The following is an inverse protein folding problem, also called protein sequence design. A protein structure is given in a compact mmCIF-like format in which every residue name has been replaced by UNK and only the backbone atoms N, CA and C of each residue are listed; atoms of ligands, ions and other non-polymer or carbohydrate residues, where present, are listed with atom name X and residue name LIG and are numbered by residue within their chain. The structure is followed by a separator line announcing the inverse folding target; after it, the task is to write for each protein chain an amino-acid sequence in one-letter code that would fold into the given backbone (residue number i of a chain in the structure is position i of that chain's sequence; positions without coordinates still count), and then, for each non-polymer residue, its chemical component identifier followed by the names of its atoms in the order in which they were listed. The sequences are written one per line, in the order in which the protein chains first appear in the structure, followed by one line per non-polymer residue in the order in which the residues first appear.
data_IF_194158793563
#
_entry.id   IF_194158793563
#
_cell.length_a   1.000
_cell.length_b   1.000
_cell.length_c   1.000
_cell.angle_alpha   90.00
_cell.angle_beta   90.00
_cell.angle_gamma   90.00
#
_symmetry.space_group_name_H-M   'P 1'
#
loop_
_entity.id
_entity.type
_entity.pdbx_description
1 polymer ?
#
# COMPACT_ATOMS: atom_id res chain seq x y z
N UNK A 1 -35.87 -19.51 -4.64
CA UNK A 1 -34.81 -19.71 -4.60
C UNK A 1 -33.75 -19.57 -3.54
N UNK A 2 -32.81 -20.96 -2.90
CA UNK A 2 -32.04 -20.98 -2.02
C UNK A 2 -30.81 -20.04 -2.70
N UNK A 3 -30.26 -18.91 -2.58
CA UNK A 3 -29.07 -18.05 -2.79
C UNK A 3 -27.78 -18.62 -2.43
N UNK A 4 -27.23 -18.91 -3.34
CA UNK A 4 -26.27 -20.07 -3.70
C UNK A 4 -24.77 -18.75 -2.74
N UNK A 5 -23.64 -18.98 -2.24
CA UNK A 5 -22.45 -18.44 -2.17
C UNK A 5 -21.92 -18.40 -3.69
N UNK A 6 -22.10 -19.22 -4.58
CA UNK A 6 -21.47 -18.69 -5.49
C UNK A 6 -22.63 -17.50 -6.23
N UNK A 7 -23.83 -17.50 -6.09
CA UNK A 7 -24.87 -16.44 -6.40
C UNK A 7 -24.57 -15.08 -6.14
N UNK A 8 -23.96 -15.23 -4.55
CA UNK A 8 -23.40 -14.13 -3.99
C UNK A 8 -22.26 -13.27 -4.29
N UNK A 9 -21.40 -14.31 -5.22
CA UNK A 9 -20.00 -13.96 -5.33
C UNK A 9 -19.98 -13.44 -6.86
N UNK A 10 -21.05 -13.77 -7.57
CA UNK A 10 -20.98 -13.75 -8.71
C UNK A 10 -22.04 -11.85 -9.14
N UNK A 11 -22.32 -12.10 -7.82
CA UNK A 11 -23.15 -10.45 -8.17
C UNK A 11 -22.69 -9.24 -7.33
N UNK A 12 -21.12 -9.54 -6.57
CA UNK A 12 -20.18 -9.28 -6.24
C UNK A 12 -19.45 -8.55 -7.39
N UNK A 13 -18.96 -9.53 -8.27
CA UNK A 13 -18.04 -9.67 -9.62
C UNK A 13 -18.91 -8.88 -10.57
N UNK A 14 -20.22 -9.02 -11.08
CA UNK A 14 -20.76 -8.26 -11.80
C UNK A 14 -20.93 -6.75 -11.43
N UNK A 15 -21.09 -6.11 -10.04
CA UNK A 15 -21.22 -5.13 -9.80
C UNK A 15 -19.69 -4.71 -9.72
N UNK A 16 -18.68 -4.98 -9.23
CA UNK A 16 -17.30 -4.75 -10.17
C UNK A 16 -16.70 -4.36 -11.20
N UNK A 17 -17.56 -5.51 -12.20
CA UNK A 17 -17.55 -5.43 -13.41
C UNK A 17 -18.20 -4.29 -14.02
N UNK A 18 -19.53 -3.57 -13.74
CA UNK A 18 -20.15 -2.63 -14.04
C UNK A 18 -18.93 -1.17 -13.48
N UNK A 19 -19.13 -1.42 -12.32
CA UNK A 19 -17.81 0.03 -11.26
C UNK A 19 -16.70 0.02 -12.39
N UNK A 20 -15.84 -0.93 -12.43
CA UNK A 20 -14.65 -0.76 -13.62
C UNK A 20 -15.50 0.06 -15.03
N UNK A 21 -16.31 -0.32 -15.61
CA UNK A 21 -17.16 -0.07 -16.86
C UNK A 21 -17.40 2.06 -16.42
N UNK A 22 -17.65 1.92 -15.91
CA UNK A 22 -18.27 3.08 -15.36
C UNK A 22 -17.54 4.19 -14.89
N UNK A 23 -15.69 3.99 -14.82
CA UNK A 23 -14.76 4.74 -13.95
C UNK A 23 -13.88 4.21 -15.38
N UNK A 24 -14.34 3.77 -16.98
CA UNK A 24 -13.58 3.93 -17.52
C UNK A 24 -11.84 2.62 -17.23
N UNK A 25 -12.09 1.66 -16.47
CA UNK A 25 -10.81 0.68 -15.75
C UNK A 25 -10.79 -0.22 -16.44
N UNK A 26 -10.29 -1.24 -16.07
CA UNK A 26 -9.74 -2.47 -17.13
C UNK A 26 -10.89 -3.31 -16.03
N UNK A 27 -12.27 -3.85 -16.76
CA UNK A 27 -13.07 -4.91 -16.41
C UNK A 27 -12.79 -5.81 -15.10
N UNK A 28 -11.27 -6.79 -15.71
CA UNK A 28 -11.20 -8.46 -15.74
C UNK A 28 -9.33 -8.49 -14.70
N UNK A 29 -9.20 -9.77 -14.67
CA UNK A 29 -8.03 -10.19 -13.96
C UNK A 29 -6.61 -8.93 -15.23
N UNK A 30 -6.31 -8.46 -14.62
CA UNK A 30 -4.88 -8.21 -15.15
C UNK A 30 -3.70 -9.34 -15.59
N UNK A 31 -3.08 -9.48 -16.92
CA UNK A 31 -2.67 -10.43 -17.47
C UNK A 31 -1.26 -10.25 -17.37
N UNK A 32 -0.27 -11.01 -16.58
CA UNK A 32 1.12 -10.45 -16.61
C UNK A 32 1.61 -10.82 -17.69
N UNK A 33 1.55 -12.07 -18.63
CA UNK A 33 2.26 -12.22 -19.80
C UNK A 33 1.98 -10.66 -20.70
N UNK A 34 0.88 -10.24 -20.87
CA UNK A 34 0.87 -8.54 -21.36
C UNK A 34 1.46 -7.89 -21.07
N UNK A 35 1.49 -7.65 -19.16
CA UNK A 35 2.38 -6.23 -18.60
C UNK A 35 3.85 -6.98 -19.19
N UNK A 36 4.18 -7.94 -19.20
CA UNK A 36 5.85 -8.64 -19.57
C UNK A 36 6.03 -8.01 -20.86
N UNK A 37 4.88 -8.39 -22.25
CA UNK A 37 5.38 -8.13 -23.45
C UNK A 37 6.18 -6.87 -23.57
N UNK A 38 6.15 -5.73 -22.66
CA UNK A 38 6.62 -4.25 -22.96
C UNK A 38 7.74 -4.52 -21.71
N UNK A 39 8.41 -5.47 -21.27
CA UNK A 39 9.15 -5.06 -20.07
C UNK A 39 10.57 -6.25 -20.09
N UNK A 40 11.93 -5.67 -20.13
CA UNK A 40 12.56 -6.52 -19.98
C UNK A 40 13.31 -6.99 -19.16
N UNK A 41 12.56 -8.67 -18.90
CA UNK A 41 13.24 -9.26 -17.65
C UNK A 41 14.42 -10.17 -17.67
N UNK A 42 15.05 -9.68 -16.51
CA UNK A 42 17.07 -9.58 -16.60
C UNK A 42 17.05 -11.04 -15.74
N UNK A 43 16.58 -11.43 -15.20
CA UNK A 43 16.27 -12.71 -14.14
C UNK A 43 15.27 -13.01 -13.93
N UNK A 44 15.20 -14.67 -13.32
CA UNK A 44 13.93 -15.43 -12.75
C UNK A 44 14.47 -15.71 -10.99
N UNK A 45 13.90 -15.64 -9.83
CA UNK A 45 14.21 -16.43 -8.74
C UNK A 45 13.40 -17.42 -8.13
N UNK A 46 13.45 -18.14 -8.20
CA UNK A 46 12.19 -18.78 -7.03
C UNK A 46 12.52 -18.60 -5.58
N UNK A 47 11.24 -18.23 -5.09
CA UNK A 47 11.39 -17.87 -3.51
C UNK A 47 10.95 -19.05 -2.77
N UNK A 48 10.88 -19.74 -3.21
CA UNK A 48 10.00 -21.36 -2.44
C UNK A 48 8.55 -20.84 -2.29
N UNK A 49 8.31 -21.76 -1.32
CA UNK A 49 6.48 -21.71 -0.66
C UNK A 49 6.47 -20.78 0.08
N UNK A 50 5.84 -19.70 0.20
CA UNK A 50 5.46 -18.85 1.06
C UNK A 50 3.87 -17.94 1.56
N UNK A 51 3.63 -17.70 2.39
CA UNK A 51 2.09 -16.98 2.52
C UNK A 51 1.99 -15.63 2.15
N UNK A 52 1.14 -15.55 0.70
CA UNK A 52 0.94 -14.46 -0.17
C UNK A 52 -0.14 -13.59 0.61
N UNK A 53 0.07 -12.55 0.70
CA UNK A 53 -1.22 -11.34 1.11
C UNK A 53 -2.25 -11.27 0.23
N UNK A 54 -3.73 -11.47 0.27
CA UNK A 54 -4.50 -11.81 -0.79
C UNK A 54 -4.65 -10.41 -1.31
N UNK A 55 -4.83 -9.26 -0.40
CA UNK A 55 -4.62 -7.88 -0.89
C UNK A 55 -3.45 -8.01 -1.99
N UNK A 56 -2.22 -8.37 -2.22
CA UNK A 56 -0.94 -8.39 -3.36
C UNK A 56 -1.29 -9.27 -4.19
N UNK A 57 -2.23 -10.05 -4.40
CA UNK A 57 -2.91 -10.61 -5.65
C UNK A 57 -3.72 -10.23 -6.18
N UNK A 58 -3.42 -9.44 -7.59
CA UNK A 58 -3.99 -8.42 -8.05
C UNK A 58 -4.25 -9.17 -10.08
N UNK A 59 -3.88 -10.01 -10.66
CA UNK A 59 -4.45 -10.59 -11.21
C UNK A 59 -3.98 -12.06 -11.58
N UNK A 60 -3.87 -12.71 -12.80
CA UNK A 60 -3.25 -13.88 -13.73
C UNK A 60 -1.53 -13.83 -14.21
N UNK A 61 -1.80 -14.78 -14.66
CA UNK A 61 -0.45 -15.25 -15.53
C UNK A 61 -0.52 -14.87 -17.10
N UNK A 62 -1.26 -15.98 -17.31
CA UNK A 62 -2.01 -16.14 -18.79
C UNK A 62 -3.80 -15.58 -18.74
N UNK A 63 -3.88 -15.51 -20.25
CA UNK A 63 -5.11 -14.73 -20.30
C UNK A 63 -6.28 -15.72 -20.15
N UNK A 64 -6.20 -16.82 -20.15
CA UNK A 64 -7.44 -18.25 -20.69
C UNK A 64 -8.31 -17.72 -19.29
N UNK A 65 -7.87 -17.26 -18.32
CA UNK A 65 -8.49 -17.75 -16.59
C UNK A 65 -8.90 -15.96 -16.24
N UNK A 66 -8.16 -14.68 -17.28
CA UNK A 66 -8.69 -13.27 -16.93
C UNK A 66 -10.10 -13.40 -16.96
N UNK A 67 -11.19 -13.84 -18.26
CA UNK A 67 -12.12 -13.19 -18.12
C UNK A 67 -13.04 -13.75 -17.23
N UNK A 68 -12.83 -15.18 -16.97
CA UNK A 68 -13.80 -15.60 -15.83
C UNK A 68 -14.07 -15.08 -14.54
N UNK A 69 -13.03 -13.66 -14.55
CA UNK A 69 -13.14 -13.07 -12.96
C UNK A 69 -13.60 -11.94 -13.37
N UNK A 70 -14.13 -11.03 -12.54
CA UNK A 70 -13.82 -9.39 -12.77
C UNK A 70 -12.26 -8.93 -11.78
N UNK A 71 -11.56 -7.79 -12.23
CA UNK A 71 -10.97 -7.45 -11.47
C UNK A 71 -10.56 -7.69 -9.64
N UNK A 72 -11.67 -7.80 -8.73
CA UNK A 72 -11.64 -8.11 -7.17
C UNK A 72 -11.68 -9.89 -7.27
N UNK A 73 -11.60 -10.54 -8.68
CA UNK A 73 -11.34 -12.14 -8.26
C UNK A 73 -12.64 -12.79 -8.11
N UNK A 74 -13.78 -12.05 -8.08
CA UNK A 74 -15.33 -12.46 -8.25
C UNK A 74 -15.41 -12.75 -9.26
N UNK A 75 -16.42 -14.17 -9.29
CA UNK A 75 -16.59 -14.91 -10.47
C UNK A 75 -17.86 -14.05 -11.11
N UNK A 76 -17.67 -14.23 -12.60
CA UNK A 76 -18.42 -13.85 -14.14
C UNK A 76 -19.57 -14.29 -14.74
N UNK A 77 -19.25 -15.81 -14.53
CA UNK A 77 -19.57 -17.32 -15.42
C UNK A 77 -20.84 -17.35 -14.79
N UNK A 78 -21.86 -17.76 -15.47
CA UNK A 78 -23.27 -18.08 -15.39
C UNK A 78 -23.02 -19.49 -14.36
N UNK A 79 -24.08 -19.32 -13.24
CA UNK A 79 -24.30 -19.99 -12.08
C UNK A 79 -24.45 -22.17 -12.72
N UNK A 80 -25.31 -22.01 -13.70
CA UNK A 80 -25.08 -23.57 -14.29
C UNK A 80 -23.77 -23.97 -14.90
N UNK A 81 -22.76 -23.11 -14.88
CA UNK A 81 -21.42 -23.82 -15.31
C UNK A 81 -20.70 -24.31 -14.64
N UNK A 82 -19.86 -24.83 -15.42
CA UNK A 82 -18.56 -26.42 -14.56
C UNK A 82 -17.89 -25.38 -14.09
N UNK A 83 -17.48 -24.27 -14.08
CA UNK A 83 -16.91 -23.28 -13.22
C UNK A 83 -17.29 -22.84 -11.92
N UNK A 84 -18.70 -22.40 -12.19
CA UNK A 84 -19.69 -22.49 -10.72
C UNK A 84 -19.41 -23.59 -10.01
N UNK A 85 -19.95 -24.65 -10.83
CA UNK A 85 -20.19 -26.34 -9.41
C UNK A 85 -18.88 -26.70 -9.17
N UNK A 86 -17.57 -26.35 -10.10
CA UNK A 86 -16.09 -26.10 -9.56
C UNK A 86 -15.50 -25.42 -8.22
N UNK A 87 -15.96 -23.86 -8.22
CA UNK A 87 -16.29 -22.71 -7.17
C UNK A 87 -16.54 -23.22 -6.35
N UNK A 88 -17.58 -24.15 -6.24
CA UNK A 88 -19.04 -24.18 -4.97
C UNK A 88 -18.25 -25.71 -4.37
N UNK A 89 -17.48 -26.30 -4.92
CA UNK A 89 -16.98 -26.99 -4.11
C UNK A 89 -15.66 -26.32 -3.52
N UNK A 90 -15.16 -26.26 -3.85
CA UNK A 90 -13.75 -25.40 -3.23
C UNK A 90 -14.06 -24.98 -2.18
N UNK A 91 -15.44 -23.63 -2.29
CA UNK A 91 -15.64 -23.57 -0.98
C UNK A 91 -16.12 -23.90 -0.24
N UNK A 92 -16.75 -25.02 -0.40
CA UNK A 92 -17.43 -26.29 0.32
C UNK A 92 -16.25 -26.74 1.48
N UNK A 93 -15.23 -26.77 0.30
CA UNK A 93 -14.15 -27.73 0.93
C UNK A 93 -13.36 -26.72 1.96
N UNK A 94 -12.81 -25.85 1.69
CA UNK A 94 -12.48 -24.51 2.48
C UNK A 94 -12.86 -24.21 3.28
N UNK A 95 -14.39 -24.37 3.86
CA UNK A 95 -15.27 -24.15 4.91
C UNK A 95 -15.37 -25.46 6.01
N UNK A 96 -15.19 -26.61 5.09
CA UNK A 96 -14.95 -27.92 6.59
C UNK A 96 -13.58 -28.56 6.38
N UNK A 97 -12.68 -28.81 5.51
CA UNK A 97 -12.01 -28.74 5.36
C UNK A 97 -10.28 -28.08 5.56
N UNK A 98 -10.26 -27.13 4.59
CA UNK A 98 -9.30 -25.75 4.73
C UNK A 98 -8.62 -26.08 3.66
N UNK A 99 -8.41 -25.62 2.85
CA UNK A 99 -7.09 -25.50 1.72
C UNK A 99 -5.73 -25.46 2.34
N UNK A 100 -5.02 -26.72 1.93
CA UNK A 100 -4.01 -26.54 2.17
C UNK A 100 -2.91 -26.36 0.80
N UNK A 101 -3.47 -26.74 0.25
CA UNK A 101 -2.40 -26.95 -1.23
C UNK A 101 -2.08 -25.52 -1.51
N UNK A 102 -0.90 -25.34 -1.90
CA UNK A 102 0.07 -24.10 -2.45
C UNK A 102 -0.49 -23.56 -3.87
N UNK A 103 -0.90 -22.39 -4.06
CA UNK A 103 -1.20 -22.22 -5.52
C UNK A 103 0.62 -21.53 -6.36
N UNK A 104 0.72 -21.75 -7.13
CA UNK A 104 1.50 -21.40 -8.06
C UNK A 104 1.08 -20.15 -8.80
N UNK A 105 2.37 -19.13 -8.36
CA UNK A 105 1.94 -17.69 -8.72
C UNK A 105 3.79 -16.89 -9.37
N UNK A 106 3.40 -15.60 -10.06
CA UNK A 106 4.43 -14.88 -10.22
C UNK A 106 4.64 -13.71 -9.31
N UNK A 107 5.68 -12.88 -8.80
CA UNK A 107 5.58 -12.03 -8.57
C UNK A 107 5.96 -11.12 -9.29
N UNK A 108 5.73 -9.92 -9.29
CA UNK A 108 6.57 -8.65 -10.51
C UNK A 108 5.90 -7.78 -9.82
N UNK A 109 7.07 -6.11 -9.53
CA UNK A 109 6.78 -5.24 -8.92
C UNK A 109 6.20 -5.13 -7.68
N UNK A 110 6.33 -6.17 -7.04
CA UNK A 110 5.57 -6.34 -5.32
C UNK A 110 4.07 -6.51 -5.61
N UNK A 111 3.75 -7.38 -6.84
CA UNK A 111 2.72 -7.57 -7.03
C UNK A 111 2.16 -8.84 -7.53
N UNK A 112 1.34 -9.90 -7.42
CA UNK A 112 1.18 -11.36 -7.19
C UNK A 112 -0.02 -11.67 -8.46
N UNK A 113 0.48 -12.47 -9.26
CA UNK A 113 0.01 -13.00 -10.92
C UNK A 113 -0.18 -14.33 -10.35
N UNK A 114 -1.58 -14.98 -10.24
CA UNK A 114 -1.43 -16.03 -10.21
C UNK A 114 -1.52 -17.23 -11.56
N UNK A 115 -0.71 -17.97 -11.48
CA UNK A 115 -0.72 -18.97 -12.79
C UNK A 115 -1.81 -20.03 -12.20
N UNK A 116 -1.72 -20.85 -11.37
CA UNK A 116 -2.81 -22.05 -10.71
C UNK A 116 -3.29 -21.58 -9.54
N UNK A 117 -4.47 -22.06 -9.68
CA UNK A 117 -5.34 -21.71 -8.41
C UNK A 117 -5.87 -21.03 -8.32
N UNK A 118 -6.42 -20.16 -9.39
CA UNK A 118 -7.16 -18.71 -9.16
C UNK A 118 -8.79 -19.06 -8.41
N UNK A 119 -9.35 -20.10 -8.66
CA UNK A 119 -10.54 -20.41 -8.04
C UNK A 119 -10.35 -20.18 -6.53
N UNK A 120 -9.04 -20.59 -5.96
CA UNK A 120 -8.97 -21.01 -4.90
C UNK A 120 -8.46 -19.61 -3.84
N UNK A 121 -8.25 -18.87 -4.69
CA UNK A 121 -7.69 -17.34 -4.66
C UNK A 121 -9.10 -16.62 -4.85
N UNK A 122 -9.91 -16.67 -5.28
CA UNK A 122 -11.43 -16.40 -5.49
C UNK A 122 -12.51 -16.61 -4.49
N UNK A 123 -12.27 -18.18 -4.68
CA UNK A 123 -13.05 -18.34 -2.63
C UNK A 123 -12.19 -17.72 -1.54
N UNK A 124 -11.13 -17.47 -1.34
CA UNK A 124 -10.34 -16.95 -0.07
C UNK A 124 -10.49 -15.72 -0.29
N UNK A 125 -10.80 -14.84 -1.05
CA UNK A 125 -10.71 -13.31 -1.35
C UNK A 125 -12.47 -13.18 -0.72
N UNK A 126 -13.40 -14.14 -1.49
CA UNK A 126 -15.00 -13.80 -0.72
C UNK A 126 -15.28 -14.51 0.47
N UNK A 127 -14.30 -15.09 1.06
CA UNK A 127 -14.29 -15.49 2.73
C UNK A 127 -13.53 -14.16 3.49
N UNK A 128 -12.90 -13.44 2.92
CA UNK A 128 -12.35 -12.54 3.66
C UNK A 128 -11.29 -13.07 4.42
N UNK A 129 -10.29 -14.00 4.15
CA UNK A 129 -8.96 -14.77 4.61
C UNK A 129 -7.49 -13.85 4.42
N UNK A 130 -6.80 -13.58 5.08
CA UNK A 130 -5.93 -12.80 4.92
C UNK A 130 -4.60 -12.82 3.74
N UNK A 131 -4.77 -14.26 4.17
CA UNK A 131 -3.17 -14.95 3.21
C UNK A 131 -3.94 -16.31 2.25
N UNK A 132 -3.01 -16.47 1.12
CA UNK A 132 -2.97 -17.88 0.90
C UNK A 132 -1.31 -18.67 0.68
N UNK A 133 -1.18 -19.57 1.26
CA UNK A 133 0.22 -20.16 0.44
C UNK A 133 0.36 -20.26 -0.99
N UNK A 134 1.82 -19.95 -1.34
CA UNK A 134 1.82 -20.16 -3.09
C UNK A 134 3.23 -20.53 -2.98
N UNK A 135 3.47 -21.80 -4.10
CA UNK A 135 5.39 -21.64 -4.84
C UNK A 135 5.29 -20.06 -5.93
N UNK A 136 6.44 -19.32 -5.10
CA UNK A 136 5.90 -18.36 -5.96
C UNK A 136 7.45 -18.11 -6.72
N UNK A 137 7.34 -17.49 -7.89
CA UNK A 137 8.86 -17.19 -8.75
C UNK A 137 8.54 -15.58 -8.79
N UNK A 138 9.88 -14.88 -8.91
CA UNK A 138 10.07 -13.29 -8.76
C UNK A 138 10.50 -13.39 -10.39
N UNK A 139 9.67 -12.11 -10.51
CA UNK A 139 10.58 -12.09 -12.31
C UNK A 139 11.18 -10.27 -11.76
N UNK A 140 12.25 -10.25 -12.47
CA UNK A 140 13.11 -8.94 -11.94
C UNK A 140 13.11 -8.27 -13.22
N UNK A 141 12.60 -6.86 -13.35
CA UNK A 141 13.02 -6.44 -14.85
C UNK A 141 14.24 -5.76 -14.58
N UNK A 142 14.91 -5.12 -15.74
CA UNK A 142 15.98 -4.65 -15.91
C UNK A 142 16.22 -3.14 -14.93
N UNK A 143 17.42 -2.83 -14.84
CA UNK A 143 17.10 -1.37 -13.88
C UNK A 143 16.84 -0.19 -14.84
N UNK A 144 16.21 0.49 -14.55
CA UNK A 144 15.59 1.81 -14.61
C UNK A 144 15.99 3.11 -14.50
N UNK A 145 15.86 4.72 -14.54
CA UNK A 145 16.01 5.36 -13.96
C UNK A 145 14.44 5.98 -13.55
N UNK A 146 13.39 4.80 -13.93
CA UNK A 146 11.72 5.47 -13.45
C UNK A 146 11.99 5.32 -11.96
N UNK A 147 11.06 6.34 -11.41
CA UNK A 147 10.52 6.16 -9.95
C UNK A 147 10.04 4.46 -9.57
N UNK A 148 9.34 4.33 -10.24
CA UNK A 148 8.69 2.95 -9.65
C UNK A 148 9.75 1.74 -9.68
N UNK A 149 10.75 1.71 -10.88
CA UNK A 149 11.92 0.87 -10.95
C UNK A 149 12.02 0.92 -9.46
N UNK A 150 12.67 2.09 -9.09
CA UNK A 150 14.04 2.31 -8.36
C UNK A 150 13.26 2.21 -6.89
N UNK A 151 12.00 2.27 -6.56
CA UNK A 151 11.27 2.00 -5.45
C UNK A 151 11.17 0.52 -4.96
N UNK A 152 10.90 -0.51 -6.97
CA UNK A 152 10.96 -1.69 -6.53
C UNK A 152 12.33 -2.16 -6.07
N UNK A 153 13.55 -1.80 -6.76
CA UNK A 153 14.73 -2.41 -5.96
C UNK A 153 14.83 -1.75 -4.97
N UNK A 154 14.57 -0.97 -4.05
CA UNK A 154 14.66 -0.29 -2.77
C UNK A 154 13.63 -1.65 -2.10
N UNK A 155 12.72 -2.11 -2.63
CA UNK A 155 11.81 -3.11 -1.72
C UNK A 155 12.56 -4.48 -1.54
N UNK A 156 13.22 -4.66 -3.15
CA UNK A 156 13.78 -6.29 -3.39
C UNK A 156 15.12 -6.26 -2.00
N UNK A 157 15.93 -4.70 -1.56
CA UNK A 157 16.86 -4.75 -0.87
C UNK A 157 16.45 -5.17 0.76
N UNK A 158 15.28 -4.24 0.83
CA UNK A 158 14.13 -4.94 1.98
C UNK A 158 13.67 -6.42 2.21
N UNK A 159 12.61 -6.41 0.93
CA UNK A 159 12.70 -7.74 1.12
C UNK A 159 13.55 -9.12 1.13
N UNK A 160 14.69 -8.66 0.93
CA UNK A 160 15.80 -9.64 0.94
C UNK A 160 16.12 -10.20 2.41
N UNK A 161 16.10 -8.90 3.52
CA UNK A 161 16.18 -9.03 4.68
C UNK A 161 15.19 -9.63 5.91
N UNK A 162 13.97 -9.00 5.13
CA UNK A 162 12.52 -8.92 5.90
C UNK A 162 11.71 -9.72 5.67
N UNK A 163 11.96 -10.96 4.54
CA UNK A 163 11.00 -11.35 4.31
C UNK A 163 9.39 -11.09 3.54
N UNK A 164 9.09 -9.44 4.04
CA UNK A 164 7.92 -8.92 4.32
C UNK A 164 7.50 -8.46 2.71
N UNK A 165 6.17 -8.44 2.42
CA UNK A 165 5.94 -8.09 1.30
C UNK A 165 4.28 -7.54 1.38
N UNK A 166 4.28 -7.13 2.31
CA UNK A 166 3.16 -6.42 2.97
C UNK A 166 3.16 -4.89 3.09
N UNK A 167 4.83 -4.46 3.21
CA UNK A 167 4.89 -3.09 2.63
C UNK A 167 5.16 -2.34 1.33
N UNK A 168 4.53 -1.19 1.27
CA UNK A 168 5.06 -0.37 0.20
C UNK A 168 5.07 1.10 -0.06
N UNK A 169 6.36 1.00 -0.33
CA UNK A 169 6.59 2.98 -0.11
C UNK A 169 6.17 3.80 -1.29
N UNK A 170 5.30 4.58 -1.48
CA UNK A 170 5.44 6.06 -2.06
C UNK A 170 6.73 6.30 -2.44
N UNK A 171 7.42 6.72 -1.87
CA UNK A 171 9.11 7.57 -1.63
C UNK A 171 9.81 6.81 -1.56
N UNK A 172 11.31 7.06 -2.53
CA UNK A 172 12.94 6.44 -2.46
C UNK A 172 13.07 7.26 -0.89
N UNK A 173 14.14 5.91 -0.50
CA UNK A 173 14.83 5.95 0.52
C UNK A 173 13.87 5.58 1.99
N UNK A 174 12.54 5.12 1.84
CA UNK A 174 11.60 5.42 3.26
C UNK A 174 11.58 3.74 3.26
N UNK A 175 12.11 2.61 2.87
CA UNK A 175 12.48 1.19 3.01
C UNK A 175 14.18 1.85 4.17
N UNK A 176 14.76 2.40 3.81
CA UNK A 176 16.15 2.34 4.61
C UNK A 176 15.75 2.80 5.99
N UNK A 177 14.88 4.17 5.80
CA UNK A 177 14.37 5.12 6.75
C UNK A 177 13.92 3.97 8.16
N UNK A 178 12.79 3.23 7.52
CA UNK A 178 12.07 2.37 8.35
C UNK A 178 13.02 1.23 8.87
N UNK A 179 14.11 0.87 8.05
CA UNK A 179 15.04 -0.41 8.88
C UNK A 179 16.08 0.82 9.79
N UNK A 180 16.48 2.11 9.51
CA UNK A 180 17.04 2.48 10.33
C UNK A 180 16.30 3.06 12.18
N UNK A 181 14.52 3.02 11.85
CA UNK A 181 13.89 3.73 13.00
C UNK A 181 13.43 2.10 13.58
N UNK A 182 13.68 0.40 12.68
CA UNK A 182 13.84 -0.51 13.74
C UNK A 182 14.85 -0.62 14.77
N UNK A 183 16.41 0.03 14.17
CA UNK A 183 17.21 -0.13 14.66
C UNK A 183 18.11 -1.22 13.75
N UNK A 184 17.72 -1.29 12.42
CA UNK A 184 18.24 -2.44 11.61
C UNK A 184 19.31 -2.48 10.70
N UNK A 185 20.27 -3.35 10.60
CA UNK A 185 21.28 -2.62 9.17
C UNK A 185 20.49 -2.62 8.20
N UNK A 186 21.08 -1.91 6.98
CA UNK A 186 20.54 -2.80 5.66
C UNK A 186 20.85 -4.20 5.35
N UNK A 187 21.61 -4.69 5.36
CA UNK A 187 21.78 -6.20 5.05
C UNK A 187 21.67 -7.55 6.73
N UNK A 188 21.06 -6.87 7.72
CA UNK A 188 20.54 -7.60 8.60
C UNK A 188 19.56 -8.14 8.60
N UNK A 189 19.26 -9.54 8.34
CA UNK A 189 18.54 -10.61 7.94
C UNK A 189 17.74 -10.91 9.61
N UNK A 190 16.50 -10.38 9.63
CA UNK A 190 14.99 -10.65 10.64
C UNK A 190 14.87 -11.97 10.75
N UNK A 191 14.91 -12.22 11.79
CA UNK A 191 14.52 -13.44 12.48
C UNK A 191 13.18 -13.84 12.09
N UNK A 192 12.74 -15.16 12.62
CA UNK A 192 10.45 -15.17 12.11
C UNK A 192 10.19 -14.20 13.59
N UNK A 193 10.51 -14.13 14.42
CA UNK A 193 9.73 -13.34 15.43
C UNK A 193 9.67 -12.02 15.30
N UNK A 194 10.76 -11.40 14.71
CA UNK A 194 11.32 -9.75 14.09
C UNK A 194 9.84 -9.66 12.85
N UNK A 195 10.19 -10.78 12.40
CA UNK A 195 8.98 -10.88 11.01
C UNK A 195 7.87 -10.76 11.61
N UNK A 196 7.37 -11.53 12.22
CA UNK A 196 6.19 -12.09 13.25
C UNK A 196 5.56 -10.50 13.47
N UNK A 197 6.06 -10.61 14.73
CA UNK A 197 6.00 -9.26 14.96
C UNK A 197 5.82 -7.56 14.32
N UNK A 198 6.67 -7.39 13.50
CA UNK A 198 6.62 -6.47 12.25
C UNK A 198 5.16 -6.83 11.67
N UNK A 199 5.26 -8.11 11.21
CA UNK A 199 3.98 -8.00 10.46
C UNK A 199 2.51 -8.12 11.17
N UNK A 200 2.37 -7.80 12.33
CA UNK A 200 1.30 -8.35 13.12
C UNK A 200 1.24 -6.53 13.58
N UNK A 201 2.40 -5.76 13.85
CA UNK A 201 2.09 -4.55 14.17
C UNK A 201 1.79 -3.48 12.83
N UNK A 202 2.08 -3.73 11.37
CA UNK A 202 1.76 -2.90 10.24
C UNK A 202 0.64 -3.08 10.08
N UNK A 203 -0.45 -5.40 10.11
CA UNK A 203 -1.62 -5.61 9.98
C UNK A 203 -2.90 -4.64 11.42
N UNK A 204 -1.94 -4.55 12.16
CA UNK A 204 -3.11 -3.62 13.24
C UNK A 204 -3.25 -1.94 13.18
N UNK A 205 -1.77 -1.75 12.28
CA UNK A 205 -1.82 -0.06 11.87
C UNK A 205 -2.73 -0.11 10.73
N UNK A 206 -2.64 -1.01 9.85
CA UNK A 206 -3.31 -1.09 8.53
C UNK A 206 -5.07 -0.76 9.16
N UNK A 207 -5.27 -1.49 9.30
CA UNK A 207 -6.59 -1.75 9.82
C UNK A 207 -7.11 -0.74 10.85
N UNK A 208 -6.40 -0.07 11.44
CA UNK A 208 -6.84 1.52 12.61
C UNK A 208 -6.77 2.59 11.42
N UNK A 209 -5.66 2.42 10.38
CA UNK A 209 -5.29 3.44 9.25
C UNK A 209 -6.77 3.70 8.19
N UNK A 210 -7.68 1.81 7.88
CA UNK A 210 -8.80 2.47 7.18
C UNK A 210 -9.94 2.98 8.35
N UNK A 211 -9.94 2.32 9.47
CA UNK A 211 -11.48 2.76 10.28
C UNK A 211 -11.28 4.07 10.65
N UNK A 212 -10.39 4.82 10.19
CA UNK A 212 -9.82 6.55 10.20
C UNK A 212 -10.08 7.58 8.94
N UNK A 213 -10.67 6.11 8.19
CA UNK A 213 -10.91 7.18 6.77
C UNK A 213 -9.57 7.32 5.93
N UNK A 214 -8.59 6.84 6.23
CA UNK A 214 -7.31 6.89 6.01
C UNK A 214 -7.15 7.00 4.05
N UNK A 215 -8.69 6.01 3.45
CA UNK A 215 -8.19 6.01 2.19
C UNK A 215 -8.78 6.60 1.41
N UNK A 216 -8.76 8.53 2.18
CA UNK A 216 -9.64 9.50 1.63
C UNK A 216 -8.20 10.30 1.25
N UNK A 217 -6.92 10.11 1.92
CA UNK A 217 -5.74 10.64 1.62
C UNK A 217 -4.85 10.28 0.64
N UNK A 218 -4.27 11.00 -0.16
CA UNK A 218 -3.05 10.43 -1.36
C UNK A 218 -1.92 9.83 -1.08
N UNK A 219 -1.98 9.07 -0.30
CA UNK A 219 -0.77 8.70 0.51
C UNK A 219 -1.14 6.99 1.14
N UNK A 220 0.23 5.96 0.92
CA UNK A 220 -0.32 4.62 1.08
C UNK A 220 -0.19 4.62 2.57
N UNK A 221 -1.19 3.41 3.13
CA UNK A 221 -0.89 2.89 4.52
C UNK A 221 0.46 2.44 4.74
N UNK A 222 1.37 2.11 4.25
CA UNK A 222 3.05 2.37 4.34
C UNK A 222 3.15 3.29 4.77
N UNK A 223 3.72 4.64 3.91
CA UNK A 223 3.95 5.81 4.20
C UNK A 223 2.77 6.27 5.42
N UNK A 224 1.90 6.66 5.56
CA UNK A 224 1.61 6.78 6.86
C UNK A 224 2.03 6.03 8.09
N UNK A 225 2.49 4.34 7.82
CA UNK A 225 2.88 3.08 9.01
C UNK A 225 4.24 4.33 9.06
N UNK A 226 4.98 4.79 8.24
CA UNK A 226 6.29 5.11 9.06
C UNK A 226 6.41 6.80 9.49
N UNK A 227 5.35 7.27 9.11
CA UNK A 227 5.48 8.63 9.85
C UNK A 227 4.43 8.23 11.20
N UNK A 228 4.16 7.11 11.55
CA UNK A 228 3.62 6.54 12.93
C UNK A 228 4.54 6.26 13.85
N UNK A 229 5.28 5.17 12.73
CA UNK A 229 6.62 4.65 13.69
C UNK A 229 7.45 5.96 13.96
N UNK A 230 7.86 6.79 13.52
CA UNK A 230 8.42 7.73 13.55
C UNK A 230 8.41 8.63 14.92
N UNK A 231 6.53 9.10 15.00
CA UNK A 231 6.34 9.90 16.01
C UNK A 231 6.09 9.03 17.34
N UNK A 232 6.24 7.52 17.76
CA UNK A 232 5.85 6.75 18.15
C UNK A 232 6.84 5.93 18.92
N UNK A 233 8.01 5.43 17.58
CA UNK A 233 9.37 4.55 17.89
C UNK A 233 8.47 3.10 17.71
N UNK A 234 9.30 2.17 16.89
CA UNK A 234 8.71 0.86 16.61
C UNK A 234 8.48 0.18 17.61
N UNK A 235 9.89 0.06 18.31
CA UNK A 235 9.91 -0.77 19.51
C UNK A 235 8.25 -0.76 20.62
N UNK A 236 7.48 0.56 20.68
CA UNK A 236 6.13 1.00 21.41
C UNK A 236 5.36 0.45 20.35
N UNK A 237 5.80 0.72 19.59
CA UNK A 237 4.01 0.25 18.27
C UNK A 237 3.83 -1.18 18.53
N UNK A 238 4.85 -2.42 18.62
CA UNK A 238 4.87 -3.31 18.63
C UNK A 238 4.03 -3.76 19.75
N UNK A 239 3.91 -3.52 21.25
CA UNK A 239 3.03 -3.80 21.72
C UNK A 239 1.58 -3.20 21.77
N UNK A 240 1.35 -2.47 20.82
CA UNK A 240 -0.28 -2.04 20.71
C UNK A 240 -1.51 -2.49 19.99
N UNK A 241 -2.47 -1.94 20.65
CA UNK A 241 -3.57 -2.88 20.09
C UNK A 241 -3.64 -1.81 18.79
N UNK A 242 -5.17 -2.26 18.00
CA UNK A 242 -5.44 -1.81 16.80
C UNK A 242 -6.45 -0.55 17.44
N UNK A 243 -7.37 -0.60 18.88
CA UNK A 243 -7.87 0.50 19.39
C UNK A 243 -6.76 1.42 19.93
N UNK A 244 -5.81 1.01 20.12
CA UNK A 244 -4.55 2.37 20.45
C UNK A 244 -4.20 2.97 19.38
N UNK A 245 -3.13 2.20 18.44
CA UNK A 245 -3.24 3.15 17.29
C UNK A 245 -4.27 3.64 16.74
N UNK A 246 -5.45 3.21 17.00
CA UNK A 246 -6.61 4.35 16.11
C UNK A 246 -6.56 5.49 16.77
N UNK A 247 -6.83 5.60 17.76
CA UNK A 247 -6.99 6.58 19.09
C UNK A 247 -5.44 7.61 19.08
N UNK A 248 -4.49 6.83 18.51
CA UNK A 248 -3.34 7.79 18.41
C UNK A 248 -3.10 8.36 17.24
N UNK A 249 -3.77 7.52 15.72
CA UNK A 249 -3.85 8.11 14.98
C UNK A 249 -4.47 9.44 14.75
N UNK A 250 -5.73 9.37 15.24
CA UNK A 250 -6.61 10.57 15.76
C UNK A 250 -5.91 11.87 16.23
N UNK A 251 -4.55 11.72 16.95
CA UNK A 251 -3.75 12.52 18.19
C UNK A 251 -2.71 13.42 16.92
N UNK A 252 -2.15 12.43 15.48
CA UNK A 252 -1.35 12.56 14.73
C UNK A 252 -1.92 13.11 13.60
N UNK A 253 -3.14 13.21 13.26
CA UNK A 253 -3.60 13.12 11.83
C UNK A 253 -3.18 14.62 11.33
N UNK A 254 -3.18 15.89 11.62
CA UNK A 254 -2.51 16.61 11.23
C UNK A 254 -1.08 16.61 10.42
N UNK A 255 0.01 15.37 11.04
CA UNK A 255 0.98 14.98 10.72
C UNK A 255 1.10 14.14 9.77
N UNK A 256 0.09 12.83 9.57
CA UNK A 256 -0.22 12.47 8.43
C UNK A 256 -0.92 13.22 7.13
N UNK A 257 -1.56 14.60 7.57
CA UNK A 257 -1.64 14.79 6.28
C UNK A 257 -1.03 15.91 5.38
N UNK A 258 -0.20 16.58 6.64
CA UNK A 258 1.53 16.80 6.03
C UNK A 258 2.06 16.47 5.58
N UNK A 259 2.23 14.96 6.13
CA UNK A 259 2.80 14.10 5.58
C UNK A 259 2.12 13.78 3.57
N UNK A 260 1.30 13.76 3.63
CA UNK A 260 0.53 12.93 1.98
C UNK A 260 0.50 14.53 1.46
N UNK A 261 0.70 15.94 1.49
CA UNK A 261 0.95 17.06 1.34
C UNK A 261 2.37 17.20 0.08
N UNK A 262 3.07 16.37 0.79
CA UNK A 262 4.67 16.33 0.71
C UNK A 262 4.78 18.02 0.84
N UNK A 263 6.38 18.97 0.85
CA UNK A 263 6.59 19.91 1.41
C UNK A 263 5.96 20.50 -0.09
N UNK A 264 4.84 20.98 0.19
CA UNK A 264 3.95 22.17 -1.15
C UNK A 264 4.13 23.62 -0.30
N UNK A 265 4.75 24.12 -0.84
CA UNK A 265 4.52 25.79 -0.17
C UNK A 265 3.37 26.62 -0.74
N UNK A 266 2.81 26.49 0.63
CA UNK A 266 1.23 27.23 0.61
C UNK A 266 1.58 28.82 0.93
N UNK A 267 0.91 29.72 -0.14
CA UNK A 267 0.00 30.81 0.08
C UNK A 267 -0.24 31.03 0.87
N UNK A 268 -0.46 31.61 2.21
CA UNK A 268 -1.24 31.57 3.17
C UNK A 268 -1.85 33.26 3.10
N UNK A 269 -3.50 33.48 2.38
CA UNK A 269 -3.83 34.82 2.75
C UNK A 269 -4.81 35.11 4.22
N UNK A 270 -4.82 34.01 4.99
CA UNK A 270 -5.46 34.37 6.41
C UNK A 270 -4.72 34.56 7.44
N UNK A 271 -4.66 35.13 7.94
CA UNK A 271 -3.36 35.16 9.25
C UNK A 271 -4.05 33.94 10.46
N UNK A 272 -5.46 33.44 11.01
CA UNK A 272 -5.77 32.95 11.30
C UNK A 272 -5.81 30.87 10.94
N UNK A 273 -5.55 30.87 9.43
CA UNK A 273 -5.05 29.39 9.12
C UNK A 273 -3.25 29.33 9.36
N UNK A 274 -2.98 30.56 8.88
CA UNK A 274 -1.42 30.22 9.18
C UNK A 274 -0.71 29.99 10.43
N UNK A 275 -1.68 30.44 11.63
CA UNK A 275 -1.44 29.71 12.83
C UNK A 275 -1.48 28.44 13.22
N UNK A 276 -2.71 27.96 12.42
CA UNK A 276 -2.80 26.00 11.89
C UNK A 276 -2.10 25.55 11.65
N UNK A 277 -1.24 26.03 10.79
CA UNK A 277 0.01 25.63 10.00
C UNK A 277 1.23 26.16 10.55
N UNK A 278 1.50 26.74 11.76
CA UNK A 278 2.70 26.97 12.29
C UNK A 278 3.02 26.33 13.27
N UNK A 279 1.61 25.60 13.85
CA UNK A 279 1.75 24.44 15.22
C UNK A 279 3.40 23.88 14.59
N UNK A 280 4.43 23.89 15.21
CA UNK A 280 5.73 23.18 15.58
C UNK A 280 5.66 21.81 14.77
N UNK A 281 5.95 21.67 13.72
CA UNK A 281 5.71 20.21 13.32
C UNK A 281 6.94 19.68 13.98
N UNK A 282 6.90 18.43 14.29
CA UNK A 282 7.76 17.40 14.95
C UNK A 282 8.76 17.16 13.93
N UNK A 283 8.22 16.91 12.91
CA UNK A 283 8.85 16.64 11.22
C UNK A 283 10.16 17.80 10.76
N UNK A 284 10.00 18.57 10.85
CA UNK A 284 10.65 19.52 10.77
C UNK A 284 12.30 19.94 11.83
N UNK A 285 12.42 18.88 12.91
CA UNK A 285 13.44 18.93 13.80
C UNK A 285 14.69 17.67 13.04
N UNK A 286 14.29 16.61 12.49
CA UNK A 286 14.85 15.40 12.11
C UNK A 286 15.27 15.12 10.73
N UNK A 287 15.56 16.12 9.99
CA UNK A 287 16.63 15.56 8.71
C UNK A 287 17.86 15.44 8.92
N UNK A 288 18.52 14.49 8.55
CA UNK A 288 20.33 14.54 8.51
C UNK A 288 20.91 16.11 8.14
N UNK A 289 21.34 16.69 8.64
CA UNK A 289 22.38 17.78 8.39
C UNK A 289 23.43 17.51 6.90
N UNK A 290 23.35 17.79 5.76
CA UNK A 290 23.48 17.42 5.32
C UNK A 290 22.79 17.91 3.67
N UNK A 291 21.58 17.74 3.52
CA UNK A 291 20.24 18.00 2.70
C UNK A 291 19.96 19.36 2.86
N UNK A 292 20.02 20.04 3.60
CA UNK A 292 19.42 21.43 4.09
C UNK A 292 20.51 22.62 3.70
N UNK A 293 20.13 23.49 2.74
CA UNK A 293 20.56 25.21 3.38
C UNK A 293 19.90 24.96 4.01
N UNK A 294 20.36 26.02 5.40
CA UNK A 294 19.92 26.28 6.27
C UNK A 294 18.31 26.59 6.21
N UNK A 295 17.53 26.31 6.85
CA UNK A 295 15.98 26.76 7.06
C UNK A 295 16.18 27.91 7.82
N UNK A 296 16.34 29.15 7.02
CA UNK A 296 16.10 30.72 7.22
C UNK A 296 14.40 30.91 6.59
N UNK A 297 13.52 30.84 7.00
CA UNK A 297 12.47 31.31 7.04
C UNK A 297 12.28 32.17 6.02
N UNK A 298 12.01 32.23 4.56
CA UNK A 298 12.75 33.21 3.75
C UNK A 298 10.77 33.88 3.44
N UNK A 299 10.47 34.48 4.38
CA UNK A 299 9.47 35.18 4.38
C UNK A 299 9.26 36.30 3.48
N UNK A 300 8.60 36.50 2.29
CA UNK A 300 8.42 37.88 1.28
C UNK A 300 7.29 37.71 1.47
N UNK A 301 7.44 39.67 2.06
CA UNK A 301 5.66 40.78 2.05
C UNK A 301 5.44 41.06 0.42
N UNK A 302 4.67 40.37 -0.16
CA UNK A 302 4.04 41.25 -1.17
C UNK A 302 3.43 42.46 -0.95
N UNK A 303 3.68 43.91 -1.16
CA UNK A 303 3.05 44.59 -1.01
C UNK A 303 2.42 45.04 -2.27
N UNK A 304 1.25 45.92 -2.46
CA UNK A 304 0.86 46.31 -3.51
C UNK A 304 1.85 47.50 -3.81
N UNK A 305 1.99 48.31 -2.98
CA UNK A 305 2.70 49.75 -2.71
C UNK A 305 4.01 49.81 -2.31
N UNK A 306 5.27 50.56 -2.67
CA UNK A 306 6.70 50.28 -1.88
C UNK A 306 6.48 51.34 -0.60
N UNK A 307 7.33 50.93 0.43
CA UNK A 307 7.36 51.55 1.21
C UNK A 307 7.05 53.11 1.61
N UNK A 308 7.83 53.51 0.61
CA UNK A 308 7.53 54.90 0.11
C UNK A 308 6.06 55.50 0.09
N UNK A 309 5.49 55.01 -0.54
CA UNK A 309 3.77 55.37 -1.41
C UNK A 309 2.79 54.22 -0.47
N UNK A 310 3.34 53.65 0.64
CA UNK A 310 2.05 53.39 1.22
C UNK A 310 1.99 54.10 2.98
N UNK A 311 0.92 54.62 2.93
CA UNK A 311 0.33 55.51 3.46
C UNK A 311 -0.25 54.29 5.05
N UNK A 312 -0.19 53.61 4.99
CA UNK A 312 0.07 52.70 6.49
C UNK A 312 1.46 52.02 6.99
N UNK A 313 2.47 52.00 5.77
CA UNK A 313 3.98 51.98 6.98
C UNK A 313 4.24 53.64 7.26
N UNK A 314 3.81 54.22 6.83
CA UNK A 314 4.54 56.05 7.15
C UNK A 314 3.39 56.02 8.26
N UNK A 315 2.14 55.71 8.78
CA UNK A 315 1.42 55.95 10.00
C UNK A 315 1.93 54.77 11.11
N UNK A 316 2.99 53.99 11.14
CA UNK A 316 3.78 52.94 11.98
C UNK A 316 4.79 53.34 12.10
N UNK A 317 6.15 54.05 11.62
CA UNK A 317 7.23 54.66 11.54
C UNK A 317 7.00 56.12 12.12
N UNK A 318 5.95 56.72 13.01
CA UNK A 318 5.61 57.45 13.15
C UNK A 318 5.81 57.72 15.17
#
# INVERSE_FOLDING_TARGET
MLITHYAVAQRQGQRQYQDALLHGTYPYLPVLDQILSYSEITSSVSLGTMDIPLSRIVGTKTEDRANAFASNFMPLLPEQSEFAAKWSLLYNYQVKEGIQDPIVAFEYMNQFYVQEGNKRVSVLKFLGAYSIRGQVTRLIPKRTEEKENKLYFEFLDFNRVSGNCEVWFSRLGSYRRLLKLMGKGPDEVWDEEERLFFRSAFGRFEKAFHMAHGERLELTPSDAFLVYVEIYGYRQICGQTEKEMYAALQKIWSEIRLAERGRQVELVTDPEAAKELSRPSILNWFIPAGLLEPDTLKAAFISTKTPETSSWTYAHEL
#
